data_IF_343332432215
#
_entry.id   IF_343332432215
#
_cell.length_a   1.000
_cell.length_b   1.000
_cell.length_c   1.000
_cell.angle_alpha   90.00
_cell.angle_beta   90.00
_cell.angle_gamma   90.00
#
_symmetry.space_group_name_H-M   'P 1'
#
loop_
_entity.id
_entity.type
_entity.pdbx_description
1 polymer ?
#
# COMPACT_ATOMS: atom_id res chain seq x y z
N UNK A 1 23.28 -18.48 -3.72
CA UNK A 1 22.85 -18.12 -2.74
C UNK A 1 20.86 -17.67 -3.00
N UNK A 2 20.26 -18.70 -1.32
CA UNK A 2 19.18 -18.61 -1.62
C UNK A 2 18.35 -17.22 -1.39
N UNK A 3 17.66 -16.29 -2.13
CA UNK A 3 16.92 -14.53 -1.78
C UNK A 3 16.19 -14.82 -0.27
N UNK A 4 16.99 -14.16 0.83
CA UNK A 4 15.95 -14.14 1.73
C UNK A 4 14.35 -13.61 1.28
N UNK A 5 13.23 -14.34 2.08
CA UNK A 5 11.99 -13.93 1.82
C UNK A 5 11.77 -12.38 1.93
N UNK A 6 11.54 -11.56 1.16
CA UNK A 6 11.23 -10.66 1.60
C UNK A 6 10.03 -10.52 2.67
N UNK A 7 9.52 -11.36 3.25
CA UNK A 7 8.35 -11.15 4.18
C UNK A 7 9.45 -10.36 5.80
N UNK A 8 10.75 -10.69 5.55
CA UNK A 8 11.62 -10.11 6.60
C UNK A 8 12.10 -8.89 6.95
N UNK A 9 11.99 -8.36 5.32
CA UNK A 9 12.58 -6.95 5.72
C UNK A 9 11.64 -6.06 6.32
N UNK A 10 12.74 -5.35 7.48
CA UNK A 10 12.28 -4.18 8.62
C UNK A 10 11.15 -2.80 7.85
N UNK A 11 10.58 -2.55 8.50
CA UNK A 11 9.91 -1.50 8.10
C UNK A 11 10.16 -0.12 7.58
N UNK A 12 11.31 -0.41 7.32
CA UNK A 12 12.17 0.51 6.39
C UNK A 12 13.34 0.12 5.40
N UNK A 13 13.53 1.26 4.30
CA UNK A 13 14.41 0.63 3.56
C UNK A 13 15.77 0.69 4.11
N UNK A 14 16.84 0.28 3.23
CA UNK A 14 18.40 0.49 3.30
C UNK A 14 18.74 2.07 3.68
N UNK A 15 17.89 2.84 2.56
CA UNK A 15 17.70 4.24 3.43
C UNK A 15 16.65 4.97 4.03
N UNK A 16 16.52 4.32 5.46
CA UNK A 16 15.61 5.04 5.93
C UNK A 16 14.01 5.48 5.85
N UNK A 17 13.78 5.14 4.41
CA UNK A 17 12.08 5.52 3.74
C UNK A 17 11.18 4.60 4.60
N UNK A 18 9.94 5.01 4.71
CA UNK A 18 9.54 3.67 4.97
C UNK A 18 9.00 2.88 3.55
N UNK A 19 9.33 1.64 4.08
CA UNK A 19 8.91 0.11 3.17
C UNK A 19 7.57 -0.07 2.52
N UNK A 20 7.33 -0.03 1.39
CA UNK A 20 5.68 0.43 0.77
C UNK A 20 5.81 -0.93 0.10
N UNK A 21 6.64 -1.78 -0.04
CA UNK A 21 6.48 -2.92 -0.72
C UNK A 21 5.60 -3.84 -0.07
N UNK A 22 5.63 -4.30 1.26
CA UNK A 22 4.63 -4.76 2.08
C UNK A 22 3.44 -4.30 2.41
N UNK A 23 2.82 -3.35 2.09
CA UNK A 23 1.89 -2.41 2.55
C UNK A 23 0.60 -2.93 1.63
N UNK A 24 -0.42 -3.54 2.34
CA UNK A 24 -1.54 -2.99 1.47
C UNK A 24 -2.15 -1.71 1.03
N UNK A 25 -2.41 -1.70 -0.29
CA UNK A 25 -3.27 -0.20 -0.19
C UNK A 25 -4.69 -0.50 0.17
N UNK A 26 -5.25 0.40 0.79
CA UNK A 26 -6.93 1.05 0.87
C UNK A 26 -7.61 1.62 0.66
N UNK A 27 -8.88 1.72 0.30
CA UNK A 27 -9.61 3.04 0.03
C UNK A 27 -10.59 3.36 0.97
N UNK A 28 -10.40 5.41 1.34
CA UNK A 28 -11.31 5.71 2.75
C UNK A 28 -12.68 5.70 1.75
N UNK A 29 -14.04 5.68 2.58
CA UNK A 29 -15.11 5.87 1.81
C UNK A 29 -15.46 7.00 0.73
N UNK A 30 -14.81 8.08 1.23
CA UNK A 30 -14.65 9.11 -0.18
C UNK A 30 -13.73 8.84 -1.09
N UNK A 31 -12.89 8.22 -0.86
CA UNK A 31 -12.27 7.67 -2.29
C UNK A 31 -12.33 6.43 -2.73
N UNK A 32 -13.45 5.76 -2.10
CA UNK A 32 -14.30 4.99 -2.89
C UNK A 32 -15.21 5.68 -3.87
N UNK A 33 -16.09 6.35 -3.55
CA UNK A 33 -16.97 7.35 -3.97
C UNK A 33 -16.28 8.17 -5.34
N UNK A 34 -15.04 8.90 -5.02
CA UNK A 34 -14.43 9.34 -5.96
C UNK A 34 -13.68 8.61 -7.02
N UNK A 35 -13.18 7.26 -6.66
CA UNK A 35 -13.04 6.24 -7.87
C UNK A 35 -13.99 5.77 -8.59
N UNK A 36 -15.74 5.40 -8.28
CA UNK A 36 -16.56 5.53 -8.63
C UNK A 36 -16.86 6.22 -9.87
N UNK A 37 -16.46 7.99 -9.53
CA UNK A 37 -17.16 8.78 -10.39
C UNK A 37 -16.12 9.23 -11.23
N UNK A 38 -14.56 8.78 -11.26
CA UNK A 38 -13.87 9.05 -12.40
C UNK A 38 -13.41 7.70 -13.11
N UNK A 39 -14.59 6.18 -12.61
CA UNK A 39 -13.97 5.05 -13.07
C UNK A 39 -14.21 5.73 -14.87
N UNK A 40 -12.84 5.09 -15.87
CA UNK A 40 -13.13 5.10 -16.94
C UNK A 40 -12.90 3.36 -17.44
N UNK A 41 -13.32 2.81 -18.61
CA UNK A 41 -13.32 1.11 -19.27
C UNK A 41 -11.59 1.39 -20.11
N UNK A 42 -11.01 0.20 -19.09
CA UNK A 42 -9.48 0.38 -20.39
C UNK A 42 -9.51 -0.63 -19.72
N UNK A 43 -8.58 -1.94 -21.42
CA UNK A 43 -8.87 -3.05 -21.62
C UNK A 43 -9.82 -3.54 -20.95
N UNK A 44 -11.33 -3.50 -21.35
CA UNK A 44 -11.86 -4.45 -20.53
C UNK A 44 -12.22 -4.02 -19.02
N UNK A 45 -11.30 -3.83 -17.91
CA UNK A 45 -11.25 -3.50 -16.97
C UNK A 45 -11.87 -1.83 -16.71
N UNK A 46 -12.55 -1.64 -15.44
CA UNK A 46 -12.48 -0.28 -14.96
C UNK A 46 -11.81 0.08 -13.85
N UNK A 47 -10.99 0.77 -14.41
CA UNK A 47 -9.64 1.97 -13.84
C UNK A 47 -9.84 3.68 -13.15
N UNK A 48 -9.51 3.49 -12.42
CA UNK A 48 -9.51 4.95 -11.92
C UNK A 48 -8.52 5.50 -11.32
N UNK A 49 -7.73 6.80 -11.38
CA UNK A 49 -6.68 7.13 -10.96
C UNK A 49 -6.83 7.53 -9.52
N UNK A 50 -7.83 7.57 -8.92
CA UNK A 50 -8.07 7.91 -7.67
C UNK A 50 -7.15 7.43 -6.23
N UNK A 51 -6.72 8.51 -5.83
CA UNK A 51 -5.90 8.00 -4.64
C UNK A 51 -6.35 6.83 -4.09
N UNK A 52 -4.95 5.98 -3.34
CA UNK A 52 -5.06 5.25 -2.04
C UNK A 52 -4.34 4.94 -1.62
N UNK A 53 -4.49 4.93 0.38
CA UNK A 53 -3.98 4.81 1.17
C UNK A 53 -3.26 3.73 1.70
N UNK A 54 -2.23 3.57 2.41
CA UNK A 54 -1.85 2.66 2.79
C UNK A 54 -1.89 2.24 4.63
N UNK A 55 -2.25 1.06 4.93
CA UNK A 55 -2.29 0.91 5.97
C UNK A 55 -0.88 1.13 7.14
N UNK A 56 -0.68 1.99 8.23
CA UNK A 56 0.52 2.29 8.78
C UNK A 56 0.89 1.15 9.61
N UNK A 57 2.13 0.58 9.58
CA UNK A 57 2.84 -0.48 10.25
C UNK A 57 2.10 -1.03 11.52
N UNK A 58 1.64 -1.28 12.14
CA UNK A 58 1.27 -1.07 13.54
C UNK A 58 2.12 -0.91 14.19
N UNK A 59 2.27 -0.26 15.08
CA UNK A 59 3.30 0.35 15.85
C UNK A 59 3.76 -1.27 17.18
N UNK A 60 4.61 -2.08 16.36
CA UNK A 60 4.77 -3.42 17.49
C UNK A 60 6.04 -3.22 18.04
N UNK A 61 5.10 -2.75 19.57
CA UNK A 61 6.15 -2.99 20.79
C UNK A 61 7.16 -1.63 20.73
N UNK A 62 6.95 -0.73 21.90
CA UNK A 62 7.83 -0.43 23.04
C UNK A 62 9.08 -1.52 23.12
N UNK A 63 10.07 -0.75 22.96
CA UNK A 63 10.96 -1.28 23.83
C UNK A 63 10.50 -1.03 24.88
N UNK A 64 10.45 -2.13 25.54
CA UNK A 64 10.62 -2.10 27.37
C UNK A 64 12.45 -2.84 27.93
#
# INVERSE_FOLDING_TARGET
>A
MRQAHLAHQTGLTRTGKINMLNRKPYRTAAQKAEAKRTARKFEGTWVSGSPVSYHRAVKGRAEG
#
